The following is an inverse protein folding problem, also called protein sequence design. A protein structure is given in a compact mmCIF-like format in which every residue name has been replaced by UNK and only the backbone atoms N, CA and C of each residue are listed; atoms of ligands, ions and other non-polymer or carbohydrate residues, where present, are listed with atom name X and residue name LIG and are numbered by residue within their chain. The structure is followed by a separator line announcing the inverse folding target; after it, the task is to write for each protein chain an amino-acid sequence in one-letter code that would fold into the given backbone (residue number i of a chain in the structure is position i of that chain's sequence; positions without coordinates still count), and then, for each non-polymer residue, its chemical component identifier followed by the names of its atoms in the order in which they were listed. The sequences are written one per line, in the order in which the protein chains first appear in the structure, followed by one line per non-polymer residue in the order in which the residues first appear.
data_IF_658671045072
#
_entry.id   IF_658671045072
#
_cell.length_a   1.000
_cell.length_b   1.000
_cell.length_c   1.000
_cell.angle_alpha   90.00
_cell.angle_beta   90.00
_cell.angle_gamma   90.00
#
_symmetry.space_group_name_H-M   'P 1'
#
loop_
_entity.id
_entity.type
_entity.pdbx_description
1 polymer ?
#
# COMPACT_ATOMS: atom_id res chain seq x y z
N UNK A 1 -34.59 9.37 17.84
CA UNK A 1 -33.19 9.53 16.81
C UNK A 1 -33.34 9.87 16.09
N UNK A 2 -32.30 11.00 15.39
CA UNK A 2 -32.73 11.82 14.22
C UNK A 2 -31.74 10.73 13.32
N UNK A 3 -32.40 10.75 12.31
CA UNK A 3 -31.89 9.72 10.97
C UNK A 3 -30.61 10.42 10.39
N UNK A 4 -29.40 9.97 11.15
CA UNK A 4 -28.12 10.45 10.71
C UNK A 4 -28.08 10.42 9.12
N UNK A 5 -28.03 11.53 8.42
CA UNK A 5 -27.86 11.58 7.11
C UNK A 5 -26.96 10.74 6.36
N UNK A 6 -27.13 9.90 6.15
CA UNK A 6 -26.51 8.71 5.30
C UNK A 6 -25.89 9.41 3.95
N UNK A 7 -24.75 10.85 3.88
CA UNK A 7 -24.28 11.56 3.16
C UNK A 7 -22.85 12.10 3.52
N UNK A 8 -21.79 12.27 3.07
CA UNK A 8 -20.75 12.81 3.57
C UNK A 8 -20.91 14.26 3.77
N UNK A 9 -20.03 14.70 4.92
CA UNK A 9 -19.68 16.18 4.89
C UNK A 9 -19.03 16.88 3.69
N UNK A 10 -18.24 16.34 2.94
CA UNK A 10 -17.58 16.52 1.61
C UNK A 10 -18.12 15.97 0.63
N UNK A 11 -18.81 16.16 -0.89
CA UNK A 11 -19.42 15.33 -2.36
C UNK A 11 -19.07 16.96 -3.42
N UNK A 12 -18.66 15.51 -4.15
CA UNK A 12 -18.42 16.41 -5.43
C UNK A 12 -20.22 16.89 -5.93
N UNK A 13 -20.09 18.20 -6.97
CA UNK A 13 -20.93 18.85 -7.05
C UNK A 13 -21.51 17.63 -7.73
N UNK A 14 -23.08 18.33 -8.14
CA UNK A 14 -23.80 17.08 -9.26
C UNK A 14 -24.87 16.03 -8.35
N UNK A 15 -24.05 15.82 -7.19
CA UNK A 15 -24.50 14.45 -6.50
C UNK A 15 -25.00 14.97 -4.98
N UNK A 16 -26.34 14.16 -5.27
CA UNK A 16 -27.65 14.94 -3.85
C UNK A 16 -28.46 13.36 -3.50
N UNK A 17 -28.33 12.50 -3.92
CA UNK A 17 -29.05 11.32 -3.82
C UNK A 17 -27.99 10.85 -2.20
N UNK A 18 -29.34 10.32 -1.50
CA UNK A 18 -28.07 9.70 -0.20
C UNK A 18 -27.77 8.96 -0.52
N UNK A 19 -26.55 8.24 0.57
CA UNK A 19 -26.11 7.00 -0.07
C UNK A 19 -27.07 5.39 0.64
N UNK A 20 -26.64 4.79 0.20
CA UNK A 20 -27.25 3.48 0.71
C UNK A 20 -26.09 2.15 1.79
N UNK A 21 -27.01 2.34 2.42
CA UNK A 21 -26.51 1.31 3.79
C UNK A 21 -26.12 -0.32 3.38
N UNK A 22 -25.51 -0.73 3.40
CA UNK A 22 -25.67 -2.81 3.17
C UNK A 22 -24.48 -2.83 4.07
N UNK A 23 -24.72 -4.42 3.85
CA UNK A 23 -23.47 -5.20 4.31
C UNK A 23 -22.82 -5.60 3.09
N UNK A 24 -21.46 -5.99 3.54
CA UNK A 24 -20.35 -5.96 2.43
C UNK A 24 -20.64 -7.13 1.43
N UNK A 25 -20.97 -8.20 2.45
CA UNK A 25 -21.21 -10.10 1.97
C UNK A 25 -22.12 -9.79 1.10
N UNK A 26 -23.47 -8.78 1.46
CA UNK A 26 -24.29 -8.63 -0.13
C UNK A 26 -24.03 -8.39 -0.80
N UNK A 27 -22.90 -7.77 -1.22
CA UNK A 27 -22.89 -7.18 -2.51
C UNK A 27 -21.43 -8.33 -3.32
N UNK A 28 -20.75 -8.37 -2.85
CA UNK A 28 -19.61 -9.18 -2.83
C UNK A 28 -19.08 -10.92 -2.30
N UNK A 29 -18.26 -11.34 -2.79
CA UNK A 29 -18.08 -12.91 -2.40
C UNK A 29 -16.71 -12.70 -2.14
N UNK A 30 -16.62 -13.12 -0.54
CA UNK A 30 -15.21 -13.15 -0.15
C UNK A 30 -14.57 -14.83 0.69
N UNK A 31 -13.12 -14.85 -0.06
CA UNK A 31 -12.71 -15.94 0.55
C UNK A 31 -11.54 -15.82 1.12
N UNK A 32 -10.83 -16.70 1.59
CA UNK A 32 -9.81 -16.74 2.12
C UNK A 32 -8.70 -17.61 1.33
N UNK A 33 -7.53 -16.59 0.95
CA UNK A 33 -6.64 -17.27 0.40
C UNK A 33 -5.67 -18.83 1.23
N UNK A 34 -5.03 -19.03 0.65
CA UNK A 34 -4.95 -20.65 1.31
C UNK A 34 -2.98 -20.77 0.62
N UNK A 35 -2.57 -21.36 1.62
CA UNK A 35 -0.75 -22.02 1.55
C UNK A 35 -0.75 -23.26 1.75
N UNK A 36 -0.04 -23.76 0.55
CA UNK A 36 0.37 -25.38 0.15
C UNK A 36 1.03 -25.36 1.33
N UNK A 37 1.03 -26.93 1.66
CA UNK A 37 1.97 -27.57 2.79
C UNK A 37 2.22 -29.09 2.38
N UNK A 38 3.75 -29.05 2.92
CA UNK A 38 4.37 -28.14 3.59
C UNK A 38 4.89 -27.38 2.16
N UNK A 39 5.35 -25.95 2.53
CA UNK A 39 5.56 -24.92 1.82
C UNK A 39 6.69 -25.03 0.24
N UNK A 40 7.81 -25.03 1.20
CA UNK A 40 9.21 -25.63 0.83
C UNK A 40 8.74 -26.63 -0.15
N UNK A 41 8.22 -27.59 -0.45
CA UNK A 41 7.68 -28.42 -1.58
C UNK A 41 7.18 -27.99 -3.15
N UNK A 42 7.01 -26.92 -2.85
CA UNK A 42 5.75 -25.86 -3.73
C UNK A 42 6.58 -24.68 -3.93
N UNK A 43 7.12 -24.84 -3.31
CA UNK A 43 8.13 -23.10 -4.08
C UNK A 43 9.00 -23.83 -5.08
N UNK A 44 9.19 -22.81 -6.14
CA UNK A 44 10.01 -22.99 -7.33
C UNK A 44 10.18 -21.67 -8.02
N UNK A 45 11.27 -21.49 -8.91
CA UNK A 45 12.17 -20.71 -9.54
C UNK A 45 11.69 -21.28 -10.91
N UNK A 46 10.62 -22.10 -11.46
CA UNK A 46 10.49 -22.12 -12.69
C UNK A 46 9.86 -21.11 -13.45
N UNK A 47 9.81 -20.78 -14.46
CA UNK A 47 9.26 -19.85 -15.33
C UNK A 47 7.82 -20.24 -15.86
N UNK A 48 7.63 -21.22 -15.65
CA UNK A 48 5.73 -21.85 -15.48
C UNK A 48 5.22 -21.73 -14.00
N UNK A 49 6.13 -21.18 -13.01
CA UNK A 49 5.83 -20.93 -11.81
C UNK A 49 4.76 -20.19 -11.65
N UNK A 50 3.59 -20.62 -11.02
CA UNK A 50 2.21 -19.33 -10.45
C UNK A 50 2.79 -18.07 -9.59
N UNK A 51 2.66 -17.14 -9.96
CA UNK A 51 3.29 -16.32 -8.82
C UNK A 51 2.24 -16.40 -7.50
N UNK A 52 3.47 -16.58 -5.95
CA UNK A 52 3.10 -16.55 -4.94
C UNK A 52 2.63 -15.17 -4.43
N UNK A 53 1.68 -14.70 -3.79
CA UNK A 53 1.13 -13.52 -3.32
C UNK A 53 1.71 -13.54 -1.86
N UNK A 54 2.36 -13.12 -1.32
CA UNK A 54 2.53 -13.37 0.16
C UNK A 54 2.25 -11.69 0.69
N UNK A 55 2.25 -11.63 1.97
CA UNK A 55 2.07 -10.01 2.48
C UNK A 55 2.83 -8.99 2.37
N UNK A 56 4.72 -9.55 2.24
CA UNK A 56 5.69 -8.55 1.82
C UNK A 56 5.90 -8.27 0.76
N UNK A 57 4.91 -8.72 -0.15
CA UNK A 57 4.84 -7.94 -1.84
C UNK A 57 4.22 -7.10 -2.08
N UNK A 58 3.73 -6.65 -1.31
CA UNK A 58 2.36 -5.65 -1.17
C UNK A 58 2.84 -4.33 -1.18
N UNK A 59 2.53 -3.59 -2.01
CA UNK A 59 4.11 -2.61 -1.99
C UNK A 59 3.77 -1.43 -0.71
N UNK A 60 4.51 -0.60 -0.29
CA UNK A 60 3.93 0.38 1.11
C UNK A 60 3.72 1.68 0.52
N UNK A 61 3.28 2.13 -0.59
CA UNK A 61 2.73 3.22 -1.59
C UNK A 61 2.29 2.14 -2.87
N UNK A 62 1.05 3.10 -3.37
CA UNK A 62 0.42 2.77 -4.19
C UNK A 62 -0.85 1.92 -3.65
N UNK A 63 -1.72 0.79 -4.71
CA UNK A 63 -2.41 -0.34 -4.36
C UNK A 63 -2.39 -1.09 -5.41
N UNK A 64 -1.51 -1.30 -6.07
CA UNK A 64 -1.56 -2.29 -7.23
C UNK A 64 -0.59 -3.25 -6.93
N UNK A 65 -1.04 -4.38 -6.62
CA UNK A 65 0.30 -5.74 -6.59
C UNK A 65 0.71 -6.00 -7.77
N UNK A 66 1.72 -5.36 -8.50
CA UNK A 66 2.50 -5.91 -9.92
C UNK A 66 3.61 -7.00 -9.63
N UNK A 67 4.16 -7.55 -8.92
CA UNK A 67 4.77 -8.41 -8.80
C UNK A 67 4.96 -9.57 -7.15
N UNK A 68 5.60 -10.58 -7.41
CA UNK A 68 6.00 -11.32 -6.32
C UNK A 68 7.54 -11.79 -6.29
N UNK A 69 7.78 -12.27 -4.91
CA UNK A 69 9.25 -12.53 -4.73
C UNK A 69 9.30 -13.57 -4.80
N UNK A 70 8.18 -15.15 -4.72
CA UNK A 70 8.20 -16.34 -5.17
C UNK A 70 6.90 -16.65 -5.93
N UNK A 71 7.39 -17.75 -6.65
CA UNK A 71 6.34 -18.58 -7.57
C UNK A 71 6.28 -20.13 -6.75
N UNK A 72 5.19 -20.60 -6.87
CA UNK A 72 4.53 -21.70 -6.22
C UNK A 72 4.92 -22.52 -7.41
N UNK A 73 4.52 -23.90 -8.04
CA UNK A 73 4.49 -25.25 -8.61
C UNK A 73 2.87 -25.09 -8.94
N UNK A 74 2.23 -25.75 -10.01
CA UNK A 74 0.87 -25.34 -10.48
C UNK A 74 0.00 -26.48 -9.98
N UNK A 75 0.78 -27.62 -9.44
CA UNK A 75 0.13 -28.19 -8.42
C UNK A 75 0.02 -27.94 -7.05
N UNK A 76 -0.06 -26.78 -7.03
CA UNK A 76 -0.33 -25.72 -5.60
C UNK A 76 -1.48 -25.31 -5.42
N UNK A 77 -2.10 -24.79 -7.06
CA UNK A 77 -3.28 -23.98 -7.14
C UNK A 77 -4.20 -24.67 -6.68
N UNK A 78 -4.50 -26.06 -6.04
CA UNK A 78 -6.00 -26.45 -5.69
C UNK A 78 -6.02 -26.31 -4.05
N UNK A 79 -4.38 -25.59 -3.51
CA UNK A 79 -4.35 -25.34 -2.09
C UNK A 79 -4.74 -24.17 -1.66
N UNK A 80 -4.84 -22.99 -2.50
CA UNK A 80 -4.81 -22.15 -3.01
C UNK A 80 -6.25 -21.05 -3.36
N UNK A 81 -5.80 -19.83 -3.53
CA UNK A 81 -6.85 -19.10 -4.10
C UNK A 81 -6.37 -18.41 -5.39
N UNK A 82 -6.77 -18.79 -6.43
CA UNK A 82 -6.17 -17.69 -8.01
C UNK A 82 -6.94 -16.59 -8.22
N UNK A 83 -5.81 -15.51 -8.32
CA UNK A 83 -6.26 -14.35 -8.31
C UNK A 83 -5.76 -13.89 -9.74
N UNK A 84 -6.96 -13.03 -10.25
CA UNK A 84 -6.38 -12.66 -11.84
C UNK A 84 -6.26 -10.87 -11.81
N UNK A 85 -5.91 -10.20 -12.87
CA UNK A 85 -5.73 -9.25 -13.07
C UNK A 85 -6.88 -7.89 -12.55
N UNK A 86 -7.07 -6.83 -11.54
CA UNK A 86 -8.33 -6.64 -11.54
C UNK A 86 -8.96 -7.17 -10.12
N UNK A 87 -9.06 -7.87 -9.76
CA UNK A 87 -9.21 -8.84 -8.37
C UNK A 87 -8.52 -7.99 -7.05
N UNK A 88 -9.81 -7.73 -6.09
CA UNK A 88 -9.67 -7.08 -4.71
C UNK A 88 -9.12 -8.09 -3.90
N UNK A 89 -7.85 -7.70 -2.74
CA UNK A 89 -7.35 -8.52 -2.09
C UNK A 89 -7.40 -7.84 -0.84
N UNK A 90 -7.66 -7.99 0.32
CA UNK A 90 -7.45 -7.53 1.62
C UNK A 90 -6.57 -8.04 2.44
N UNK A 91 -5.84 -7.08 3.28
CA UNK A 91 -4.83 -8.08 4.75
C UNK A 91 -5.48 -8.06 5.42
N UNK A 92 -5.38 -9.78 5.81
CA UNK A 92 -6.56 -10.62 6.83
C UNK A 92 -5.31 -10.29 8.71
N UNK A 93 -3.83 -10.11 8.24
CA UNK A 93 -3.14 -10.15 9.30
C UNK A 93 -1.92 -9.51 8.66
N UNK A 94 -0.86 -9.10 9.98
CA UNK A 94 0.11 -8.08 9.66
C UNK A 94 -0.07 -6.50 9.33
N UNK A 95 -0.72 -6.30 8.17
CA UNK A 95 -0.98 -5.11 7.42
C UNK A 95 -2.65 -5.02 7.84
N UNK A 96 -2.78 -5.24 8.48
CA UNK A 96 -4.66 -5.07 9.12
C UNK A 96 -5.47 -4.82 7.90
N UNK A 97 -6.27 -5.08 7.60
CA UNK A 97 -7.19 -4.56 6.64
C UNK A 97 -6.89 -3.48 5.46
N UNK A 98 -5.49 -3.72 4.98
CA UNK A 98 -5.07 -2.73 3.91
C UNK A 98 -5.86 -3.61 2.36
N UNK A 99 -6.45 -2.50 1.63
CA UNK A 99 -6.91 -3.34 0.73
C UNK A 99 -5.83 -3.14 -0.89
N UNK A 100 -5.63 -3.65 -1.97
CA UNK A 100 -5.09 -3.69 -2.87
C UNK A 100 -5.65 -4.31 -4.18
N UNK A 101 -4.85 -3.96 -5.30
CA UNK A 101 -5.49 -4.41 -6.71
C UNK A 101 -4.85 -5.40 -6.64
N UNK A 102 -4.87 -6.24 -7.37
CA UNK A 102 -4.01 -7.36 -8.70
C UNK A 102 -3.73 -6.87 -10.00
N UNK A 103 -2.61 -6.57 -10.72
CA UNK A 103 -1.89 -6.04 -11.80
C UNK A 103 -1.35 -7.48 -12.36
N UNK A 104 -1.12 -8.53 -12.03
CA UNK A 104 -0.94 -10.07 -12.39
C UNK A 104 -1.89 -10.71 -12.15
N UNK A 105 -1.70 -12.05 -13.00
CA UNK A 105 -1.98 -13.48 -12.27
C UNK A 105 -0.90 -14.01 -11.37
N UNK A 106 -2.15 -14.69 -9.92
CA UNK A 106 -1.26 -15.19 -9.07
C UNK A 106 -2.37 -16.02 -8.27
N UNK A 107 -1.42 -16.63 -7.05
CA UNK A 107 -2.24 -17.67 -5.97
C UNK A 107 -1.90 -16.31 -4.92
N UNK A 108 -3.13 -16.67 -3.38
CA UNK A 108 -2.74 -15.56 -2.70
C UNK A 108 -2.48 -16.80 -1.14
N UNK A 109 -1.76 -16.03 -0.71
CA UNK A 109 -1.19 -16.93 0.63
C UNK A 109 -2.47 -16.97 1.89
N UNK A 110 -2.32 -17.33 3.06
CA UNK A 110 -3.64 -17.38 3.72
C UNK A 110 -3.76 -16.28 4.83
N UNK A 111 -2.72 -14.93 4.60
CA UNK A 111 -2.67 -13.82 4.60
C UNK A 111 -3.79 -13.01 4.13
N UNK A 112 -4.14 -13.66 3.49
CA UNK A 112 -5.17 -12.35 2.28
C UNK A 112 -6.52 -12.86 2.26
N UNK A 113 -7.51 -11.75 2.17
CA UNK A 113 -9.13 -12.58 1.65
C UNK A 113 -9.30 -11.43 -0.14
N UNK A 114 -9.53 -12.55 -0.66
CA UNK A 114 -9.85 -11.94 -2.27
C UNK A 114 -11.27 -11.43 -2.05
N UNK A 115 -11.94 -10.43 -2.97
CA UNK A 115 -13.28 -9.64 -2.88
C UNK A 115 -13.09 -9.74 -4.12
N UNK A 116 -14.54 -10.31 -4.53
CA UNK A 116 -14.71 -10.09 -5.51
C UNK A 116 -15.84 -9.61 -5.97
N UNK A 117 -15.97 -8.68 -6.99
CA UNK A 117 -17.87 -8.10 -6.87
C UNK A 117 -18.31 -9.01 -8.11
N UNK A 118 -18.48 -9.21 -8.42
CA UNK A 118 -19.62 -10.52 -9.44
C UNK A 118 -20.64 -9.82 -10.07
N UNK A 119 -21.54 -8.86 -9.23
CA UNK A 119 -22.34 -8.27 -9.94
C UNK A 119 -21.99 -6.47 -10.46
N UNK A 120 -20.94 -6.70 -10.02
CA UNK A 120 -20.07 -5.08 -10.37
C UNK A 120 -20.96 -4.08 -9.90
N UNK A 121 -21.14 -4.38 -8.31
CA UNK A 121 -22.01 -3.26 -7.91
C UNK A 121 -21.10 -1.74 -7.94
N UNK A 122 -19.48 -2.04 -7.62
CA UNK A 122 -18.81 -0.85 -7.19
C UNK A 122 -17.79 -0.75 -8.31
N UNK A 123 -17.06 0.45 -8.38
CA UNK A 123 -15.82 0.81 -9.11
C UNK A 123 -14.69 0.64 -8.29
N UNK A 124 -13.86 -0.54 -9.22
CA UNK A 124 -12.56 -1.00 -7.94
C UNK A 124 -12.33 -0.20 -7.60
N UNK A 125 -11.86 1.08 -8.37
CA UNK A 125 -10.71 1.94 -7.18
C UNK A 125 -11.43 2.27 -6.20
N UNK A 126 -12.80 2.76 -6.39
CA UNK A 126 -13.98 3.53 -5.23
C UNK A 126 -13.90 2.18 -4.03
N UNK A 127 -14.19 0.91 -4.19
CA UNK A 127 -14.09 -0.29 -3.14
C UNK A 127 -13.08 -0.42 -2.38
N UNK A 128 -11.61 -0.32 -3.45
CA UNK A 128 -10.33 -0.61 -2.80
C UNK A 128 -9.98 0.73 -1.72
N UNK A 129 -10.49 2.04 -2.12
CA UNK A 129 -10.17 3.17 -1.22
C UNK A 129 -11.18 2.81 0.01
N UNK A 130 -12.37 2.45 -0.22
CA UNK A 130 -13.42 2.64 0.71
C UNK A 130 -13.03 1.51 1.47
N UNK A 131 -12.65 0.13 1.56
CA UNK A 131 -12.49 -0.71 2.41
C UNK A 131 -11.01 -0.67 3.52
N UNK A 132 -10.18 0.66 2.71
CA UNK A 132 -9.07 0.97 3.62
C UNK A 132 -9.78 2.61 4.06
N UNK A 133 -10.38 2.78 4.49
CA UNK A 133 -10.66 3.87 5.46
C UNK A 133 -10.75 4.06 6.59
N UNK A 134 -10.35 4.49 7.73
CA UNK A 134 -10.48 4.56 9.01
C UNK A 134 -11.38 4.29 9.71
N UNK A 135 -12.91 4.53 9.18
CA UNK A 135 -14.23 4.01 9.24
C UNK A 135 -14.43 2.21 9.08
N UNK A 136 -13.64 1.95 8.09
CA UNK A 136 -13.56 0.48 8.17
C UNK A 136 -12.78 -0.69 8.99
N UNK A 137 -11.68 0.40 8.76
CA UNK A 137 -10.42 0.03 9.98
C UNK A 137 -11.25 -0.27 11.48
N UNK A 138 -11.79 0.45 11.64
CA UNK A 138 -12.42 0.71 13.10
C UNK A 138 -13.46 -0.41 12.97
N UNK A 139 -14.36 -0.55 12.14
CA UNK A 139 -15.16 -1.38 11.91
C UNK A 139 -14.42 -2.33 12.21
N UNK A 140 -13.67 -2.98 11.58
CA UNK A 140 -13.06 -4.70 11.42
C UNK A 140 -12.56 -5.10 12.81
N UNK A 141 -11.77 -3.97 13.77
CA UNK A 141 -11.10 -3.87 14.81
C UNK A 141 -12.30 -4.49 16.05
N UNK A 142 -13.71 -3.81 16.09
CA UNK A 142 -14.92 -3.77 16.99
C UNK A 142 -15.37 -5.06 16.71
N UNK A 143 -15.47 -5.60 15.05
CA UNK A 143 -16.10 -7.14 15.39
C UNK A 143 -15.10 -8.42 15.26
N UNK A 144 -13.74 -7.83 15.18
CA UNK A 144 -12.88 -8.56 15.70
C UNK A 144 -12.15 -8.68 17.38
N UNK A 145 -12.85 -8.01 17.94
CA UNK A 145 -12.77 -7.50 19.20
C UNK A 145 -13.47 -8.92 20.28
N UNK A 146 -14.34 -9.55 19.48
CA UNK A 146 -14.87 -10.57 20.34
C UNK A 146 -14.47 -12.08 19.99
N UNK A 147 -13.54 -11.88 19.22
CA UNK A 147 -12.62 -13.25 19.00
C UNK A 147 -11.30 -13.48 19.33
N UNK A 148 -10.86 -14.84 19.66
CA UNK A 148 -10.17 -15.27 20.53
C UNK A 148 -8.60 -14.80 19.16
N UNK A 149 -8.59 -14.36 17.94
CA UNK A 149 -7.77 -14.37 17.19
C UNK A 149 -7.57 -12.92 16.34
N UNK A 150 -6.71 -12.01 16.74
CA UNK A 150 -7.26 -10.81 16.15
C UNK A 150 -6.47 -10.65 14.48
N UNK A 151 -7.38 -11.14 13.66
CA UNK A 151 -7.30 -11.67 12.29
C UNK A 151 -8.42 -11.47 11.89
N UNK A 152 -8.72 -10.83 10.58
CA UNK A 152 -9.75 -10.36 9.70
C UNK A 152 -10.11 -12.36 9.24
N UNK A 153 -11.20 -11.67 9.35
CA UNK A 153 -12.14 -13.19 8.86
C UNK A 153 -13.25 -12.74 7.81
N UNK A 154 -13.36 -14.26 6.99
CA UNK A 154 -14.66 -13.81 5.82
C UNK A 154 -15.61 -13.31 6.68
N UNK A 155 -16.30 -13.79 7.57
CA UNK A 155 -17.34 -13.41 8.20
C UNK A 155 -17.20 -12.18 8.78
N UNK A 156 -16.50 -11.70 9.05
CA UNK A 156 -16.46 -10.10 9.87
C UNK A 156 -16.19 -9.41 8.60
N UNK A 157 -15.90 -9.54 7.57
CA UNK A 157 -15.71 -8.82 6.49
C UNK A 157 -16.63 -8.26 5.78
N UNK A 158 -17.69 -9.89 5.75
CA UNK A 158 -19.23 -9.69 5.20
C UNK A 158 -20.14 -8.83 5.91
N UNK A 159 -20.03 -8.76 7.52
CA UNK A 159 -20.54 -8.48 7.90
C UNK A 159 -20.66 -6.80 8.31
N UNK A 160 -19.30 -6.27 8.07
CA UNK A 160 -19.16 -4.68 7.72
C UNK A 160 -20.30 -4.15 6.67
N UNK A 161 -21.01 -3.30 7.33
CA UNK A 161 -21.90 -1.91 7.19
C UNK A 161 -21.17 -1.05 6.53
N UNK A 162 -21.38 -0.60 5.07
CA UNK A 162 -20.94 0.04 4.14
C UNK A 162 -21.92 1.17 3.68
N UNK A 163 -21.35 2.29 3.55
CA UNK A 163 -22.22 3.56 2.94
C UNK A 163 -22.24 3.54 1.50
N UNK A 164 -22.89 3.44 0.60
CA UNK A 164 -22.20 3.16 -1.01
C UNK A 164 -23.37 4.14 -2.04
N UNK A 165 -22.61 5.02 -2.58
CA UNK A 165 -23.12 5.91 -3.44
C UNK A 165 -23.86 5.31 -4.84
N UNK A 166 -24.30 6.17 -5.30
CA UNK A 166 -24.62 5.88 -7.37
C UNK A 166 -23.35 5.52 -7.61
N UNK A 167 -23.14 4.22 -8.77
CA UNK A 167 -22.14 3.74 -9.61
C UNK A 167 -21.10 5.32 -10.01
N UNK A 168 -22.09 5.97 -10.51
CA UNK A 168 -21.24 7.52 -11.27
C UNK A 168 -20.53 8.31 -10.12
N UNK A 169 -21.32 8.33 -8.69
CA UNK A 169 -20.21 9.06 -7.84
C UNK A 169 -19.21 8.25 -7.10
N UNK A 170 -19.38 6.92 -7.34
CA UNK A 170 -18.34 5.96 -6.99
C UNK A 170 -17.03 6.14 -8.01
N UNK A 171 -17.58 6.00 -9.07
CA UNK A 171 -16.07 6.46 -10.57
C UNK A 171 -15.75 7.87 -9.89
N UNK A 172 -16.40 8.59 -9.43
CA UNK A 172 -15.58 10.05 -9.22
C UNK A 172 -14.86 10.20 -8.47
N UNK A 173 -14.92 9.52 -7.05
CA UNK A 173 -14.43 9.15 -6.09
C UNK A 173 -13.22 8.71 -6.23
N UNK A 174 -13.45 7.35 -6.09
CA UNK A 174 -12.52 6.57 -7.10
C UNK A 174 -11.08 6.80 -7.77
N UNK A 175 -11.27 7.86 -8.68
CA UNK A 175 -10.36 8.08 -9.74
C UNK A 175 -9.71 9.35 -9.13
N UNK A 176 -10.72 10.25 -8.00
CA UNK A 176 -9.78 11.57 -7.29
C UNK A 176 -8.84 10.93 -6.43
N UNK A 177 -9.63 9.67 -5.84
CA UNK A 177 -8.04 9.32 -4.67
C UNK A 177 -6.77 8.18 -5.39
N UNK A 178 -7.50 7.76 -6.45
CA UNK A 178 -6.27 7.27 -7.31
C UNK A 178 -5.09 8.06 -7.98
N UNK A 179 -5.98 9.50 -8.45
CA UNK A 179 -4.98 10.58 -8.75
C UNK A 179 -3.99 10.98 -7.61
N UNK A 180 -4.79 11.03 -6.28
CA UNK A 180 -3.95 11.60 -5.08
C UNK A 180 -2.99 10.51 -4.76
N UNK A 181 -3.27 9.02 -5.26
CA UNK A 181 -2.40 8.30 -4.99
C UNK A 181 -0.97 8.00 -5.70
N UNK A 182 -1.39 8.75 -6.61
CA UNK A 182 -0.32 8.02 -8.42
C UNK A 182 0.68 9.84 -8.15
N UNK A 183 0.29 11.06 -7.46
CA UNK A 183 0.94 11.91 -6.95
C UNK A 183 2.22 11.43 -6.16
N UNK A 184 1.50 11.33 -4.90
CA UNK A 184 1.90 10.92 -3.53
C UNK A 184 3.22 9.45 -4.16
N UNK A 185 3.14 9.20 -5.27
CA UNK A 185 3.76 7.62 -5.50
C UNK A 185 4.95 8.66 -6.35
N UNK A 186 4.24 9.63 -7.43
CA UNK A 186 5.42 10.58 -8.16
C UNK A 186 6.36 10.95 -7.43
N UNK A 187 5.80 12.13 -5.94
CA UNK A 187 6.77 13.04 -5.14
C UNK A 187 7.56 12.52 -4.53
N UNK A 188 6.97 11.03 -3.56
CA UNK A 188 8.13 10.09 -3.19
C UNK A 188 9.56 9.41 -3.94
N UNK A 189 9.12 9.01 -4.96
CA UNK A 189 10.10 8.73 -5.84
C UNK A 189 10.78 9.55 -6.08
N UNK A 190 10.60 11.34 -6.67
CA UNK A 190 11.53 12.24 -6.75
C UNK A 190 12.19 12.28 -5.31
N UNK A 191 11.45 12.34 -4.30
CA UNK A 191 11.92 12.78 -2.70
C UNK A 191 13.19 11.59 -2.70
N UNK A 192 12.88 10.19 -2.86
CA UNK A 192 13.84 9.34 -2.49
C UNK A 192 15.35 9.65 -3.63
N UNK A 193 15.06 9.43 -5.01
CA UNK A 193 16.11 10.12 -6.08
C UNK A 193 17.07 11.38 -5.39
N UNK A 194 16.33 12.55 -5.04
CA UNK A 194 17.25 13.14 -4.28
C UNK A 194 17.72 13.64 -2.98
N UNK A 195 17.79 12.41 -2.47
CA UNK A 195 18.09 11.81 -1.56
C UNK A 195 19.34 11.14 -1.82
N UNK A 196 19.58 10.16 -2.29
CA UNK A 196 20.30 9.66 -2.81
C UNK A 196 21.42 10.12 -4.13
N UNK A 197 20.63 11.54 -4.90
CA UNK A 197 21.89 12.34 -5.50
C UNK A 197 22.68 13.30 -4.30
N UNK A 198 21.64 14.08 -3.32
CA UNK A 198 22.16 14.52 -2.30
C UNK A 198 23.54 13.85 -1.30
N UNK A 199 23.36 12.57 -1.58
CA UNK A 199 24.28 11.52 -0.36
C UNK A 199 25.47 11.72 -1.54
N UNK A 200 25.37 11.59 -2.84
CA UNK A 200 26.31 11.54 -3.42
C UNK A 200 27.18 12.81 -4.02
N UNK A 201 26.09 13.74 -3.96
CA UNK A 201 27.08 15.58 -3.97
C UNK A 201 27.44 15.24 -3.20
N UNK A 202 27.68 15.06 -1.60
CA UNK A 202 28.00 15.62 -0.72
C UNK A 202 29.74 14.39 -0.29
N UNK A 203 29.50 13.23 -1.03
CA UNK A 203 30.51 12.49 -1.07
C UNK A 203 31.74 13.14 -1.99
N UNK A 204 30.94 13.48 -2.78
CA UNK A 204 32.46 13.95 -4.34
C UNK A 204 32.36 15.52 -3.75
N UNK A 205 31.89 16.59 -3.28
CA UNK A 205 32.06 17.82 -3.31
C UNK A 205 32.97 18.22 -2.36
N UNK A 206 33.25 17.06 -1.36
CA UNK A 206 34.12 17.62 -0.12
C UNK A 206 35.44 16.51 -0.64
N UNK A 207 36.63 16.93 -0.36
CA UNK A 207 37.86 16.17 -0.47
C UNK A 207 37.64 14.81 0.63
N UNK A 208 38.28 13.62 0.08
CA UNK A 208 38.30 12.63 0.96
C UNK A 208 39.65 12.93 1.65
N UNK A 209 39.90 11.61 2.49
CA UNK A 209 41.33 11.66 3.11
C UNK A 209 42.25 11.81 2.61
N UNK A 210 43.14 12.96 3.42
CA UNK A 210 44.31 12.99 2.62
C UNK A 210 44.35 14.09 1.01
N UNK A 211 42.95 14.15 0.75
CA UNK A 211 43.09 14.79 -0.59
C UNK A 211 42.84 16.72 -0.17
N UNK A 212 43.25 17.71 -1.30
CA UNK A 212 42.49 19.43 -0.58
C UNK A 212 41.68 19.41 -1.55
N UNK A 213 41.26 19.06 -2.75
CA UNK A 213 40.42 18.80 -3.80
C UNK A 213 39.54 18.13 -4.27
N UNK A 214 37.96 18.19 -3.67
CA UNK A 214 37.13 17.49 -4.15
C UNK A 214 37.12 17.07 -5.67
N UNK A 215 36.38 15.84 -5.89
CA UNK A 215 36.03 15.55 -7.31
C UNK A 215 35.08 16.20 -8.36
N UNK A 216 34.17 17.02 -7.07
CA UNK A 216 33.19 17.79 -8.03
C UNK A 216 33.03 19.10 -7.35
N UNK A 217 33.32 20.17 -8.54
CA UNK A 217 33.78 21.73 -7.63
C UNK A 217 32.70 22.32 -8.55
N UNK A 218 32.01 23.19 -8.20
CA UNK A 218 31.56 24.98 -9.22
C UNK A 218 32.57 25.50 -9.76
N UNK A 219 32.39 26.14 -10.79
CA UNK A 219 32.76 26.37 -12.25
C UNK A 219 33.83 27.71 -11.39
N UNK A 220 34.65 27.97 -11.52
CA UNK A 220 35.09 29.50 -10.59
C UNK A 220 36.14 29.29 -9.42
N UNK A 221 36.37 27.60 -9.15
CA UNK A 221 36.70 27.56 -7.75
C UNK A 221 37.73 26.36 -7.90
N UNK A 222 39.40 26.74 -8.00
CA UNK A 222 40.63 26.42 -8.62
C UNK A 222 41.54 26.09 -7.38
N UNK A 223 41.43 26.91 -6.33
CA UNK A 223 42.28 26.72 -5.35
C UNK A 223 41.79 25.07 -4.49
N UNK A 224 42.93 24.97 -4.02
CA UNK A 224 43.11 23.37 -2.98
C UNK A 224 42.40 24.01 -2.11
N UNK A 225 41.94 23.09 -1.37
CA UNK A 225 41.51 22.80 0.03
C UNK A 225 42.54 23.67 1.25
N UNK A 226 42.00 24.18 2.37
CA UNK A 226 42.70 24.57 3.24
C UNK A 226 42.17 23.39 4.35
N UNK A 227 43.14 22.66 4.98
CA UNK A 227 42.86 21.92 6.16
C UNK A 227 43.50 22.99 7.40
N UNK A 228 42.38 23.14 8.42
CA UNK A 228 42.60 23.64 9.26
C UNK A 228 42.14 22.90 10.56
N UNK A 229 42.52 22.93 11.91
CA UNK A 229 41.90 22.38 13.29
C UNK A 229 40.98 23.16 13.35
N UNK A 230 39.32 22.67 13.62
CA UNK A 230 38.24 23.60 14.14
C UNK A 230 38.84 24.49 15.19
N UNK A 231 39.66 24.10 16.53
CA UNK A 231 39.83 25.28 17.58
C UNK A 231 40.67 26.36 16.99
N UNK A 232 41.13 26.16 15.82
CA UNK A 232 41.78 27.80 15.03
C UNK A 232 40.77 28.56 14.58
N UNK A 233 39.93 28.08 14.14
CA UNK A 233 38.72 28.83 13.06
C UNK A 233 37.87 29.44 13.89
N UNK A 234 36.68 28.34 15.35
CA UNK A 234 35.92 28.36 16.15
C UNK A 234 36.08 28.77 17.42
N UNK A 235 35.80 29.64 18.23
CA UNK A 235 36.15 29.61 19.99
C UNK A 235 34.61 28.98 20.70
N UNK A 236 35.37 28.33 21.18
CA UNK A 236 34.06 27.19 21.87
C UNK A 236 33.37 28.27 23.23
N UNK A 237 32.62 28.62 22.62
CA UNK A 237 31.65 28.99 24.21
C UNK A 237 31.15 28.37 24.49
N UNK A 238 31.64 27.67 26.35
CA UNK A 238 30.74 27.26 27.03
C UNK A 238 29.70 27.78 27.70
N UNK A 239 28.88 27.72 27.36
CA UNK A 239 28.10 28.58 28.15
C UNK A 239 26.99 27.70 28.89
N UNK A 240 27.93 27.35 29.91
CA UNK A 240 27.48 27.12 31.47
C UNK A 240 26.58 28.31 32.24
N UNK A 241 25.58 28.37 32.13
CA UNK A 241 24.42 29.24 33.16
C UNK A 241 23.34 28.12 33.40
#
# INVERSE_FOLDING_TARGET
MTEQAKVPAIRFAGFTDPWEQRKLGELVVIERGGSPRPIDEYITDDTNGLNWVKIGDAPSLGRYISKTSEKIKPEGLSKTRQVHPGDLILSNSMSFGRPYIMAIEGCIHDGWLLIRDEPKSFDPMYLCHMLGTPKMLNQYRMLASGSTVNNLNKELVSNASILMPCKSEQKVIGQFFNHLDDLITLHQRKYDKLVVFKKSMLEKMFPKDGESVPEIRFAGFTDPWEQRKASEVFQIVDDRG
#
